data_IF_588833371261
#
_entry.id   IF_588833371261
#
_cell.length_a   1.000
_cell.length_b   1.000
_cell.length_c   1.000
_cell.angle_alpha   90.00
_cell.angle_beta   90.00
_cell.angle_gamma   90.00
#
_symmetry.space_group_name_H-M   'P 1'
#
loop_
_entity.id
_entity.type
_entity.pdbx_description
1 polymer ?
#
# COMPACT_ATOMS: atom_id res chain seq x y z
N UNK A 1 6.34 -11.32 8.46
CA UNK A 1 7.36 -12.32 7.52
C UNK A 1 8.69 -12.23 7.74
N UNK A 2 9.50 -10.84 7.81
CA UNK A 2 10.65 -11.22 7.95
C UNK A 2 11.62 -11.70 9.25
N UNK A 3 10.85 -11.45 9.93
CA UNK A 3 11.57 -12.49 11.62
C UNK A 3 10.91 -13.80 11.74
N UNK A 4 9.91 -14.15 11.31
CA UNK A 4 8.97 -15.71 11.85
C UNK A 4 9.40 -16.30 10.80
N UNK A 5 8.57 -15.77 9.64
CA UNK A 5 8.21 -16.80 8.27
C UNK A 5 9.62 -17.04 7.76
N UNK A 6 10.50 -16.35 7.25
CA UNK A 6 11.46 -15.97 6.78
C UNK A 6 13.44 -16.89 7.95
N UNK A 7 12.84 -16.85 9.12
CA UNK A 7 13.79 -16.85 9.84
C UNK A 7 13.21 -18.79 10.58
N UNK A 8 12.23 -18.89 11.12
CA UNK A 8 11.52 -20.00 11.30
C UNK A 8 11.67 -21.44 10.75
N UNK A 9 10.90 -20.56 9.63
CA UNK A 9 10.88 -21.99 8.64
C UNK A 9 11.59 -21.41 7.07
N UNK A 10 12.80 -21.26 7.04
CA UNK A 10 13.62 -20.56 5.70
C UNK A 10 12.87 -21.82 4.38
N UNK A 11 13.29 -23.13 4.55
CA UNK A 11 12.71 -24.24 3.75
C UNK A 11 11.08 -24.22 3.07
N UNK A 12 10.18 -23.86 3.99
CA UNK A 12 8.93 -23.87 3.80
C UNK A 12 8.46 -22.60 3.00
N UNK A 13 9.46 -21.14 3.46
CA UNK A 13 9.56 -19.82 2.76
C UNK A 13 9.82 -20.03 1.18
N UNK A 14 11.41 -20.92 0.93
CA UNK A 14 11.70 -20.48 -0.12
C UNK A 14 10.71 -21.33 -1.41
N UNK A 15 10.49 -23.13 -1.14
CA UNK A 15 9.21 -23.36 -1.82
C UNK A 15 8.12 -22.83 -2.04
N UNK A 16 7.35 -21.58 -1.17
CA UNK A 16 5.94 -20.94 -1.30
C UNK A 16 6.33 -19.65 -2.05
N UNK A 17 7.56 -19.56 -2.29
CA UNK A 17 8.42 -18.32 -3.25
C UNK A 17 7.24 -18.09 -4.69
N UNK A 18 6.96 -18.64 -5.17
CA UNK A 18 5.84 -18.95 -6.60
C UNK A 18 4.62 -18.27 -6.12
N UNK A 19 4.14 -18.96 -5.57
CA UNK A 19 2.66 -18.93 -5.23
C UNK A 19 2.54 -17.32 -4.68
N UNK A 20 3.42 -17.09 -3.64
CA UNK A 20 3.67 -15.61 -2.65
C UNK A 20 4.06 -14.42 -3.85
N UNK A 21 5.26 -14.80 -4.69
CA UNK A 21 5.35 -13.75 -5.66
C UNK A 21 3.70 -13.75 -6.44
N UNK A 22 3.04 -14.35 -7.11
CA UNK A 22 2.01 -14.26 -7.97
C UNK A 22 0.83 -13.37 -7.12
N UNK A 23 0.54 -14.04 -6.32
CA UNK A 23 -0.11 -13.36 -4.99
C UNK A 23 0.41 -11.34 -4.85
N UNK A 24 1.44 -11.56 -4.75
CA UNK A 24 1.85 -10.37 -4.61
C UNK A 24 2.24 -9.37 -6.08
N UNK A 25 1.88 -9.53 -7.22
CA UNK A 25 1.79 -9.30 -8.18
C UNK A 25 0.36 -9.00 -8.71
N UNK A 26 -0.45 -9.87 -8.30
CA UNK A 26 -2.11 -9.65 -8.33
C UNK A 26 -2.06 -8.55 -7.44
N UNK A 27 -2.17 -8.36 -6.02
CA UNK A 27 -2.34 -7.54 -4.86
C UNK A 27 -1.57 -5.97 -5.84
N UNK A 28 -0.55 -5.67 -6.41
CA UNK A 28 0.17 -5.04 -7.41
C UNK A 28 -0.82 -4.08 -8.06
N UNK A 29 -1.01 -4.92 -9.18
CA UNK A 29 -1.88 -4.75 -10.92
C UNK A 29 -3.51 -4.65 -9.72
N UNK A 30 -4.63 -5.24 -9.62
CA UNK A 30 -5.54 -5.57 -8.57
C UNK A 30 -5.70 -4.20 -7.97
N UNK A 31 -5.14 -4.16 -6.76
CA UNK A 31 -5.12 -2.61 -6.19
C UNK A 31 -5.05 -1.67 -6.51
N UNK A 32 -4.26 -1.45 -7.40
CA UNK A 32 -4.17 -0.40 -8.00
C UNK A 32 -5.29 0.22 -8.97
N UNK A 33 -6.02 -0.88 -9.96
CA UNK A 33 -7.11 -1.12 -10.74
C UNK A 33 -8.02 -0.37 -9.77
N UNK A 34 -8.64 -1.25 -8.84
CA UNK A 34 -9.70 -0.76 -7.75
C UNK A 34 -9.31 -0.01 -6.84
N UNK A 35 -8.48 0.73 -6.67
CA UNK A 35 -7.85 2.15 -6.12
C UNK A 35 -8.86 3.00 -7.13
N UNK A 36 -7.65 2.98 -8.56
CA UNK A 36 -8.21 4.30 -9.51
C UNK A 36 -10.09 4.55 -9.76
N UNK A 37 -11.09 2.95 -9.57
CA UNK A 37 -11.95 3.01 -9.58
C UNK A 37 -12.77 3.36 -8.55
N UNK A 38 -11.91 3.86 -7.25
CA UNK A 38 -12.76 4.41 -5.82
C UNK A 38 -13.16 5.68 -6.31
N UNK A 39 -14.62 6.04 -5.40
CA UNK A 39 -15.61 7.36 -5.47
C UNK A 39 -14.90 7.92 -3.95
N UNK A 40 -14.59 6.88 -3.19
CA UNK A 40 -14.45 7.70 -1.52
C UNK A 40 -12.93 7.28 -1.90
N UNK A 41 -12.25 8.92 -0.77
CA UNK A 41 -11.47 9.01 -0.77
C UNK A 41 -10.81 8.49 -0.09
N UNK A 42 -11.26 7.46 1.19
CA UNK A 42 -10.73 6.62 2.70
C UNK A 42 -10.39 5.45 1.89
N UNK A 43 -11.54 4.43 0.90
CA UNK A 43 -11.26 3.69 -0.03
C UNK A 43 -10.27 3.85 -1.00
N UNK A 44 -10.12 5.23 -1.46
CA UNK A 44 -9.08 5.26 -2.89
C UNK A 44 -8.00 5.15 -2.27
N UNK A 45 -7.49 5.75 -0.69
CA UNK A 45 -5.77 5.43 0.19
C UNK A 45 -5.88 4.05 1.04
N UNK A 46 -7.12 3.42 0.57
CA UNK A 46 -7.03 1.69 1.42
C UNK A 46 -6.65 0.88 0.34
N UNK A 47 -7.19 0.87 -1.13
CA UNK A 47 -6.81 0.45 -1.86
C UNK A 47 -5.51 0.43 -2.10
N UNK A 48 -5.18 2.00 -2.96
CA UNK A 48 -3.69 2.25 -3.09
C UNK A 48 -3.15 1.60 -1.89
N UNK A 49 -2.73 1.27 -0.51
CA UNK A 49 -1.88 0.45 0.43
C UNK A 49 -1.86 -0.98 0.00
N UNK A 50 -3.31 -1.52 -0.38
CA UNK A 50 -3.06 -3.11 -1.04
C UNK A 50 -2.18 -3.09 -2.25
N UNK A 51 -2.05 -2.46 -2.66
CA UNK A 51 -1.13 -1.95 -4.06
C UNK A 51 0.29 -2.64 -4.04
N UNK A 52 0.45 -1.01 -2.59
CA UNK A 52 1.96 -1.16 -1.97
C UNK A 52 2.31 -2.03 -1.53
N UNK A 53 1.73 -3.12 -0.29
CA UNK A 53 1.21 -4.30 0.13
C UNK A 53 2.40 -5.18 -0.81
N UNK A 54 2.08 -5.60 -2.19
CA UNK A 54 2.23 -6.12 -3.11
C UNK A 54 3.64 -6.22 -3.24
N UNK A 55 4.11 -4.64 -3.33
CA UNK A 55 5.80 -4.39 -3.43
C UNK A 55 6.34 -5.13 -2.17
N UNK A 56 5.84 -4.56 -1.21
CA UNK A 56 6.62 -5.16 0.01
C UNK A 56 6.53 -6.82 0.18
N UNK A 57 5.77 -7.20 -0.18
CA UNK A 57 5.63 -8.78 -0.14
C UNK A 57 6.62 -9.42 -1.10
N UNK A 58 7.06 -8.79 -2.70
CA UNK A 58 7.23 -9.06 -3.36
C UNK A 58 8.90 -8.92 -3.15
N UNK A 59 9.58 -7.80 -2.38
CA UNK A 59 10.93 -7.80 -2.35
C UNK A 59 11.10 -8.20 -1.11
N UNK A 60 10.22 -8.99 -0.02
CA UNK A 60 10.34 -10.07 1.13
C UNK A 60 11.17 -11.74 0.29
N UNK A 61 10.32 -11.66 -0.86
CA UNK A 61 10.29 -12.90 -1.31
C UNK A 61 11.30 -13.27 -2.54
N UNK A 62 11.67 -12.23 -2.81
CA UNK A 62 12.83 -11.91 -3.88
C UNK A 62 13.99 -12.54 -3.59
N UNK A 63 14.15 -13.28 -1.80
CA UNK A 63 15.37 -13.49 -1.21
C UNK A 63 16.54 -13.36 -1.94
N UNK A 64 16.61 -11.98 -1.28
CA UNK A 64 18.15 -11.26 -2.17
C UNK A 64 18.31 -10.32 -0.34
N UNK A 65 19.28 -9.88 -0.32
CA UNK A 65 19.50 -8.75 0.98
C UNK A 65 19.11 -7.38 0.50
N UNK A 66 19.23 -6.80 -1.20
CA UNK A 66 18.68 -5.78 -1.23
C UNK A 66 17.20 -5.67 -1.21
N UNK A 67 16.62 -6.79 -1.83
CA UNK A 67 15.19 -6.80 -1.71
C UNK A 67 14.75 -7.09 -0.39
N UNK A 68 15.02 -7.86 0.39
CA UNK A 68 14.30 -7.23 1.88
C UNK A 68 14.85 -5.94 2.84
N UNK A 69 16.42 -5.40 2.29
CA UNK A 69 16.69 -4.09 2.80
C UNK A 69 15.20 -3.45 2.01
N UNK A 70 15.26 -3.24 0.98
CA UNK A 70 14.39 -2.70 0.11
C UNK A 70 12.49 -2.55 0.39
N UNK A 71 12.10 -3.66 1.10
CA UNK A 71 11.29 -4.30 1.58
C UNK A 71 10.83 -3.18 2.90
N UNK A 72 12.12 -3.55 3.56
CA UNK A 72 11.84 -2.51 5.18
C UNK A 72 11.96 -1.59 5.07
N UNK A 73 12.51 -0.45 4.15
CA UNK A 73 12.48 0.92 3.45
C UNK A 73 11.19 1.09 3.24
N UNK A 74 10.46 0.51 2.23
CA UNK A 74 9.30 0.51 1.87
C UNK A 74 8.17 0.70 2.49
N UNK A 75 8.14 -0.53 3.73
CA UNK A 75 7.32 -0.39 4.24
C UNK A 75 7.14 1.15 5.49
N UNK A 76 8.38 1.66 5.49
CA UNK A 76 8.42 2.74 6.48
C UNK A 76 7.91 4.20 5.58
N UNK A 77 8.01 4.40 4.42
CA UNK A 77 7.96 4.84 3.72
C UNK A 77 6.47 5.10 3.21
N UNK A 78 5.92 3.83 3.30
CA UNK A 78 4.63 3.48 2.93
C UNK A 78 3.81 3.60 4.38
N UNK A 79 4.06 3.31 5.18
CA UNK A 79 3.65 3.92 6.33
C UNK A 79 3.78 5.30 6.92
N UNK A 80 5.07 6.29 6.39
CA UNK A 80 4.78 7.58 6.56
C UNK A 80 3.57 8.10 5.78
N UNK A 81 3.38 7.64 4.18
CA UNK A 81 2.44 8.34 3.34
C UNK A 81 1.32 8.09 3.70
N UNK A 82 0.85 6.73 3.96
CA UNK A 82 -0.47 6.40 4.20
C UNK A 82 -0.80 7.36 5.23
N UNK A 83 -0.20 7.63 6.29
CA UNK A 83 -0.52 8.98 7.59
C UNK A 83 -1.06 10.23 7.02
N UNK A 84 0.03 10.48 5.99
CA UNK A 84 0.03 11.19 5.91
C UNK A 84 -1.28 11.97 5.14
N UNK A 85 -1.32 10.89 4.16
CA UNK A 85 -2.30 10.99 2.79
C UNK A 85 -3.73 10.87 4.01
N UNK A 86 -4.43 10.28 5.07
CA UNK A 86 -5.28 10.00 5.95
C UNK A 86 -5.51 11.49 6.71
N UNK A 87 -4.28 12.12 7.15
CA UNK A 87 -4.48 13.30 7.19
C UNK A 87 -5.21 14.58 6.85
N UNK A 88 -4.24 14.30 5.73
CA UNK A 88 -5.00 15.76 4.71
C UNK A 88 -6.71 15.01 4.33
N UNK A 89 -6.71 13.91 3.89
CA UNK A 89 -7.88 13.01 4.01
C UNK A 89 -9.71 13.72 5.03
N UNK A 90 -8.47 13.24 5.88
CA UNK A 90 -9.34 13.87 7.51
C UNK A 90 -9.96 14.98 7.71
N UNK A 91 -8.39 16.22 7.20
CA UNK A 91 -8.81 17.33 7.19
C UNK A 91 -10.11 17.82 6.53
N UNK A 92 -9.70 17.49 5.00
CA UNK A 92 -10.45 17.76 3.48
C UNK A 92 -12.53 17.39 4.09
N UNK A 93 -12.17 16.29 5.02
CA UNK A 93 -13.51 15.18 5.14
C UNK A 93 -14.02 16.00 6.11
N UNK A 94 -13.39 16.51 7.20
CA UNK A 94 -13.84 17.30 8.72
C UNK A 94 -14.28 18.88 8.05
N UNK A 95 -13.87 19.26 6.91
CA UNK A 95 -14.18 20.61 6.53
C UNK A 95 -15.43 20.93 5.56
N UNK A 96 -15.39 19.85 4.37
CA UNK A 96 -16.65 19.54 3.68
C UNK A 96 -17.69 18.66 3.90
N UNK A 97 -17.56 17.64 4.82
CA UNK A 97 -18.52 17.00 5.51
C UNK A 97 -18.97 15.59 4.50
N UNK A 98 -17.98 15.40 3.51
CA UNK A 98 -18.04 14.70 2.33
C UNK A 98 -17.32 13.63 2.28
N UNK A 99 -17.33 12.47 1.72
CA UNK A 99 -16.13 11.53 1.65
C UNK A 99 -15.53 10.97 -0.02
N UNK A 100 -16.72 12.00 -0.51
CA UNK A 100 -16.72 11.36 -2.26
C UNK A 100 -15.57 12.68 -2.94
N UNK A 101 -14.86 11.95 -4.00
CA UNK A 101 -14.17 12.31 -3.97
C UNK A 101 -14.23 13.93 -5.35
N UNK A 102 -15.67 13.25 -5.90
CA UNK A 102 -16.45 14.48 -6.35
C UNK A 102 -16.57 15.94 -5.98
N UNK A 103 -16.88 16.15 -4.47
CA UNK A 103 -17.18 16.73 -3.91
C UNK A 103 -15.89 17.96 -3.52
N UNK A 104 -14.85 17.95 -4.05
CA UNK A 104 -12.95 18.31 -4.01
C UNK A 104 -13.30 19.05 -4.93
N UNK A 105 -13.36 19.12 -5.75
CA UNK A 105 -13.37 20.08 -7.58
C UNK A 105 -12.45 21.26 -6.94
N UNK A 106 -11.59 21.59 -7.38
CA UNK A 106 -11.30 23.42 -7.01
C UNK A 106 -10.40 23.46 -5.65
N UNK A 107 -10.08 22.65 -4.64
CA UNK A 107 -9.88 22.55 -3.73
C UNK A 107 -8.20 23.16 -3.43
N UNK A 108 -7.41 23.16 -4.82
CA UNK A 108 -6.09 23.93 -4.46
C UNK A 108 -6.21 25.49 -4.83
N UNK A 109 -7.85 26.03 -5.37
CA UNK A 109 -7.56 27.46 -4.80
C UNK A 109 -7.83 28.00 -3.20
N UNK A 110 -8.24 26.87 -2.41
CA UNK A 110 -8.78 27.11 -1.09
C UNK A 110 -7.74 26.40 -0.04
N UNK A 111 -7.35 25.56 -0.64
CA UNK A 111 -6.11 25.41 0.59
C UNK A 111 -5.18 26.09 0.13
N UNK A 112 -4.21 26.32 1.42
CA UNK A 112 -2.81 27.28 1.64
C UNK A 112 -1.39 26.85 0.88
#
# INVERSE_FOLDING_TARGET
>A
MLRFCLGLFPEASKWATPVVIALALVSIVYGALLAVGQRDIKRLIAYASISHFGFIILGIFAMTSQGQSGATLYMVNHGISTAALLLVAGFLITRRGSRLIADYGGVQKVAP
#
